data_IF_265704019041
#
_entry.id   IF_265704019041
#
_cell.length_a   1.000
_cell.length_b   1.000
_cell.length_c   1.000
_cell.angle_alpha   90.00
_cell.angle_beta   90.00
_cell.angle_gamma   90.00
#
_symmetry.space_group_name_H-M   'P 1'
#
loop_
_entity.id
_entity.type
_entity.pdbx_description
1 polymer ?
#
# COMPACT_ATOMS: atom_id res chain seq x y z
N UNK A 1 32.00 66.22 -26.57
CA UNK A 1 31.31 64.64 -26.81
C UNK A 1 30.90 64.79 -25.93
N UNK A 2 29.31 64.36 -25.65
CA UNK A 2 28.10 64.84 -24.74
C UNK A 2 28.34 64.91 -22.95
N UNK A 3 28.05 64.98 -22.16
CA UNK A 3 28.93 64.86 -20.53
C UNK A 3 26.86 63.99 -20.17
N UNK A 4 26.24 63.85 -20.98
CA UNK A 4 25.09 62.99 -21.02
C UNK A 4 25.35 61.56 -20.67
N UNK A 5 26.48 61.36 -22.13
CA UNK A 5 26.30 59.69 -22.12
C UNK A 5 27.87 58.90 -20.48
N UNK A 6 28.01 59.90 -20.37
CA UNK A 6 29.31 59.86 -19.09
C UNK A 6 28.19 59.71 -17.86
N UNK A 7 26.94 60.39 -17.43
CA UNK A 7 26.06 60.58 -16.25
C UNK A 7 25.25 59.09 -16.67
N UNK A 8 24.93 58.95 -17.75
CA UNK A 8 23.95 58.20 -17.73
C UNK A 8 25.05 56.39 -17.87
N UNK A 9 25.82 56.36 -17.76
CA UNK A 9 26.42 55.00 -17.73
C UNK A 9 26.65 55.02 -16.13
N UNK A 10 27.25 55.78 -15.48
CA UNK A 10 27.47 55.76 -14.12
C UNK A 10 25.85 55.72 -13.09
N UNK A 11 25.02 55.80 -13.47
CA UNK A 11 23.06 55.89 -13.20
C UNK A 11 23.17 54.15 -13.39
N UNK A 12 23.22 53.84 -14.64
CA UNK A 12 23.12 52.24 -14.72
C UNK A 12 23.97 51.52 -14.28
N UNK A 13 25.23 51.53 -13.91
CA UNK A 13 26.28 50.57 -12.76
C UNK A 13 25.66 50.58 -11.42
N UNK A 14 25.09 51.83 -10.76
CA UNK A 14 24.96 51.81 -9.84
C UNK A 14 23.42 50.71 -9.48
N UNK A 15 23.09 51.06 -10.40
CA UNK A 15 21.43 49.87 -10.54
C UNK A 15 21.83 48.44 -11.08
N UNK A 16 22.41 48.31 -11.63
CA UNK A 16 23.39 46.77 -11.75
C UNK A 16 23.65 46.31 -10.59
N UNK A 17 24.69 46.93 -10.05
CA UNK A 17 25.47 46.34 -8.53
C UNK A 17 24.36 46.20 -7.63
N UNK A 18 23.26 47.01 -7.56
CA UNK A 18 22.43 46.83 -6.46
C UNK A 18 21.44 45.68 -6.80
N UNK A 19 21.02 44.99 -8.02
CA UNK A 19 20.25 43.66 -8.36
C UNK A 19 21.63 42.86 -8.23
N UNK A 20 22.74 42.63 -8.35
CA UNK A 20 23.75 41.78 -8.26
C UNK A 20 23.89 41.11 -6.46
N UNK A 21 24.11 42.53 -6.30
CA UNK A 21 24.22 42.28 -4.42
C UNK A 21 22.67 41.55 -3.57
N UNK A 22 21.77 41.69 -4.44
CA UNK A 22 20.02 41.47 -4.00
C UNK A 22 19.92 39.77 -4.34
N UNK A 23 20.11 39.65 -5.46
CA UNK A 23 20.10 38.08 -5.63
C UNK A 23 20.96 36.95 -4.97
N UNK A 24 21.98 37.54 -4.37
CA UNK A 24 23.13 36.65 -4.14
C UNK A 24 22.84 36.31 -2.70
N UNK A 25 21.54 36.60 -1.96
CA UNK A 25 20.98 36.12 -0.46
C UNK A 25 19.83 35.16 -0.80
N UNK A 26 19.59 34.43 -2.06
CA UNK A 26 18.60 33.53 -2.29
C UNK A 26 19.14 32.72 -3.31
N UNK A 27 20.16 32.76 -3.85
CA UNK A 27 20.47 31.11 -5.02
C UNK A 27 22.27 30.78 -4.31
N UNK A 28 22.77 31.17 -2.84
CA UNK A 28 23.60 30.48 -2.31
C UNK A 28 23.38 29.31 -1.77
N UNK A 29 24.50 28.44 -1.38
CA UNK A 29 24.51 26.90 -0.70
C UNK A 29 23.51 26.87 0.47
N UNK A 30 22.97 28.05 1.12
CA UNK A 30 22.06 28.27 1.99
C UNK A 30 20.78 28.72 1.86
N UNK A 31 20.70 28.61 0.13
CA UNK A 31 19.19 29.36 -0.40
C UNK A 31 18.11 28.76 0.26
N UNK A 32 16.94 29.40 1.04
CA UNK A 32 16.06 28.95 1.68
C UNK A 32 15.25 28.09 0.88
N UNK A 33 15.41 28.25 -0.54
CA UNK A 33 14.55 26.97 -1.44
C UNK A 33 15.14 25.87 -1.71
N UNK A 34 16.58 25.61 -0.96
CA UNK A 34 16.91 24.45 -1.02
C UNK A 34 16.35 23.48 0.43
N UNK A 35 15.55 24.28 1.19
CA UNK A 35 14.86 24.27 2.54
C UNK A 35 13.50 23.32 2.61
N UNK A 36 12.81 23.70 0.91
CA UNK A 36 11.98 23.51 0.52
C UNK A 36 12.05 21.92 0.42
N UNK A 37 11.04 20.91 1.18
CA UNK A 37 11.06 19.42 1.01
C UNK A 37 10.05 18.75 0.25
N UNK A 38 10.08 17.90 -0.52
CA UNK A 38 9.39 16.86 -0.87
C UNK A 38 8.03 16.60 0.19
N UNK A 39 6.65 17.04 0.10
CA UNK A 39 5.84 16.81 1.01
C UNK A 39 5.58 15.37 1.68
N UNK A 40 6.14 14.54 0.95
CA UNK A 40 6.07 12.71 1.08
C UNK A 40 7.08 12.19 1.48
N UNK A 41 7.43 11.30 2.13
CA UNK A 41 8.51 10.77 2.74
C UNK A 41 9.71 10.70 1.72
N UNK A 42 10.82 11.41 1.73
CA UNK A 42 12.01 10.60 0.60
C UNK A 42 13.07 10.83 1.10
N UNK A 43 14.28 10.35 0.89
CA UNK A 43 15.80 10.04 1.72
C UNK A 43 16.60 8.86 0.18
N UNK A 44 17.62 9.11 0.61
CA UNK A 44 18.72 8.53 -0.66
C UNK A 44 19.92 8.09 0.14
N UNK A 45 20.49 6.81 -0.25
CA UNK A 45 21.07 5.96 0.53
C UNK A 45 22.06 5.19 -0.48
N UNK A 46 23.38 5.95 -0.71
CA UNK A 46 24.11 5.89 -2.06
C UNK A 46 23.74 5.88 -3.31
N UNK A 47 23.45 4.99 -4.34
CA UNK A 47 22.81 5.25 -5.51
C UNK A 47 20.82 4.96 -5.54
N UNK A 48 20.75 4.53 -4.49
CA UNK A 48 19.35 4.44 -3.78
C UNK A 48 18.41 5.80 -3.75
N UNK A 49 17.05 6.36 -4.26
CA UNK A 49 16.47 7.22 -3.86
C UNK A 49 15.11 6.78 -3.74
N UNK A 50 14.67 7.03 -2.49
CA UNK A 50 13.19 6.74 -2.93
C UNK A 50 12.48 8.41 -2.61
N UNK A 51 11.74 8.36 -3.22
CA UNK A 51 10.57 9.38 -3.25
C UNK A 51 9.26 9.28 -2.98
N UNK A 52 8.29 10.27 -2.72
CA UNK A 52 6.49 9.89 -2.46
C UNK A 52 6.30 9.06 -1.48
N UNK A 53 7.03 8.69 -0.76
CA UNK A 53 6.97 7.26 0.16
C UNK A 53 5.99 7.63 0.69
N UNK A 54 4.72 6.55 0.76
CA UNK A 54 3.35 6.68 1.74
C UNK A 54 2.83 5.03 1.90
N UNK A 55 2.10 5.10 3.15
CA UNK A 55 1.36 3.77 3.48
C UNK A 55 0.01 3.91 3.28
N UNK A 56 -1.21 3.41 2.33
CA UNK A 56 -2.27 3.96 1.84
C UNK A 56 -3.31 2.70 2.33
N UNK A 57 -3.94 3.16 3.29
CA UNK A 57 -4.70 2.43 4.35
C UNK A 57 -6.12 2.12 3.36
N UNK A 58 -6.92 1.57 3.64
CA UNK A 58 -8.53 1.73 3.00
C UNK A 58 -9.27 2.61 3.61
N UNK A 59 -9.74 3.04 2.47
CA UNK A 59 -10.87 4.62 2.38
C UNK A 59 -11.65 4.30 3.76
N UNK A 60 -11.88 3.53 4.33
CA UNK A 60 -12.49 3.63 5.97
C UNK A 60 -11.59 3.47 6.81
N UNK A 61 -11.69 4.57 8.11
CA UNK A 61 -10.80 4.41 8.93
C UNK A 61 -10.33 3.96 10.27
N UNK A 62 -11.82 3.06 10.09
CA UNK A 62 -11.69 2.52 11.07
C UNK A 62 -11.28 0.55 10.43
N UNK A 63 -11.13 0.58 9.08
CA UNK A 63 -10.78 -0.90 8.24
C UNK A 63 -9.36 -0.82 8.96
N UNK A 64 -9.03 -2.46 9.69
CA UNK A 64 -8.43 -2.94 9.72
C UNK A 64 -7.72 -3.82 8.50
N UNK A 65 -8.36 -3.46 7.23
CA UNK A 65 -7.96 -4.12 5.99
C UNK A 65 -6.75 -3.97 5.69
N UNK A 66 -6.47 -4.53 4.29
CA UNK A 66 -4.88 -4.27 3.42
C UNK A 66 -4.65 -3.24 3.24
N UNK A 67 -3.72 -2.99 3.30
CA UNK A 67 -3.21 -1.57 2.94
C UNK A 67 -1.48 -1.89 1.97
N UNK A 68 -1.39 -0.53 1.00
CA UNK A 68 -0.27 -0.72 0.21
C UNK A 68 0.85 0.25 0.27
N UNK A 69 1.99 0.64 0.11
CA UNK A 69 3.02 0.98 -0.29
C UNK A 69 3.22 2.02 -1.66
N UNK A 70 2.51 2.98 -1.36
CA UNK A 70 3.40 3.59 -2.83
C UNK A 70 4.30 4.42 -2.77
N UNK A 71 5.41 4.13 -3.34
CA UNK A 71 6.81 4.60 -3.71
C UNK A 71 7.17 5.26 -4.80
N UNK A 72 8.25 5.77 -5.32
CA UNK A 72 8.90 5.56 -6.55
C UNK A 72 10.40 5.35 -6.31
N UNK A 73 11.15 4.27 -6.84
CA UNK A 73 12.30 3.86 -5.98
C UNK A 73 13.52 4.51 -7.14
N UNK A 74 14.13 5.07 -7.14
CA UNK A 74 15.37 5.36 -8.07
C UNK A 74 16.39 4.84 -7.88
N UNK A 75 17.35 4.55 -9.55
CA UNK A 75 18.79 4.08 -8.90
C UNK A 75 19.27 4.87 -9.72
N UNK A 76 20.69 5.44 -9.06
CA UNK A 76 21.24 6.32 -10.06
C UNK A 76 22.47 5.71 -10.33
N UNK A 77 22.74 4.24 -9.70
CA UNK A 77 23.84 3.85 -9.85
C UNK A 77 24.14 3.04 -11.34
N UNK A 78 25.39 2.73 -11.65
CA UNK A 78 25.45 2.03 -13.12
C UNK A 78 25.09 0.35 -12.85
N UNK A 79 24.62 -0.46 -11.97
CA UNK A 79 24.10 -1.64 -11.81
C UNK A 79 22.79 -1.78 -11.47
N UNK A 80 21.70 -2.58 -11.84
CA UNK A 80 20.44 -3.19 -11.28
C UNK A 80 21.01 -3.40 -9.83
N UNK A 81 19.77 -3.01 -9.34
CA UNK A 81 19.26 -3.40 -7.99
C UNK A 81 18.15 -4.54 -7.84
N UNK A 82 17.49 -5.20 -6.79
CA UNK A 82 16.48 -6.07 -6.51
C UNK A 82 15.66 -5.34 -5.33
N UNK A 83 14.88 -5.05 -5.56
CA UNK A 83 13.96 -4.61 -4.20
C UNK A 83 13.67 -6.15 -3.33
N UNK A 84 14.28 -6.50 -2.59
CA UNK A 84 14.03 -8.35 -2.05
C UNK A 84 13.04 -7.66 -0.92
N UNK A 85 13.02 -6.94 -0.28
CA UNK A 85 11.80 -6.52 0.95
C UNK A 85 11.16 -4.91 0.74
N UNK A 86 10.02 -5.34 1.56
CA UNK A 86 9.56 -3.86 1.82
C UNK A 86 8.73 -4.40 3.42
N UNK A 87 9.22 -3.67 4.85
CA UNK A 87 8.23 -3.76 5.50
C UNK A 87 8.38 -2.81 6.27
N UNK A 88 6.81 -2.39 6.81
CA UNK A 88 6.14 -1.67 7.91
C UNK A 88 6.44 -1.74 9.19
N UNK A 89 6.62 -1.14 10.01
CA UNK A 89 7.00 -1.41 11.52
C UNK A 89 5.53 -1.29 12.07
N UNK A 90 4.91 -2.19 12.53
CA UNK A 90 3.75 -2.81 13.35
C UNK A 90 2.64 -3.27 12.14
N UNK A 91 3.17 -3.25 10.82
CA UNK A 91 2.22 -3.64 9.80
C UNK A 91 3.14 -5.09 9.17
N UNK A 92 4.18 -5.16 9.04
CA UNK A 92 4.66 -6.43 8.92
C UNK A 92 5.50 -6.47 7.06
N UNK A 93 6.49 -6.86 6.83
CA UNK A 93 6.60 -7.36 5.38
C UNK A 93 5.25 -6.99 4.47
N UNK A 94 5.40 -6.33 3.28
CA UNK A 94 4.69 -6.33 2.04
C UNK A 94 5.13 -7.32 0.88
N UNK A 95 3.70 -8.12 0.70
CA UNK A 95 3.86 -8.98 -0.27
C UNK A 95 4.38 -7.99 -1.74
N UNK A 96 5.30 -8.13 -2.60
CA UNK A 96 6.38 -7.34 -3.40
C UNK A 96 6.03 -8.31 -5.03
N UNK A 97 5.15 -7.36 -5.57
CA UNK A 97 4.42 -7.97 -7.49
C UNK A 97 4.91 -7.16 -7.98
N UNK A 98 6.02 -7.59 -9.35
CA UNK A 98 6.78 -7.10 -10.44
C UNK A 98 4.99 -6.59 -11.14
N UNK A 99 5.67 -5.92 -11.75
CA UNK A 99 4.79 -4.84 -12.64
C UNK A 99 4.07 -5.89 -13.94
N UNK A 100 5.29 -6.57 -14.43
CA UNK A 100 5.02 -7.74 -15.33
C UNK A 100 5.33 -8.69 -15.03
N UNK A 101 5.42 -9.72 -15.90
CA UNK A 101 5.88 -11.28 -15.55
C UNK A 101 5.69 -11.84 -14.31
N UNK A 102 6.63 -12.71 -13.69
CA UNK A 102 6.78 -13.04 -12.60
C UNK A 102 8.57 -13.09 -12.49
N UNK A 103 9.02 -13.07 -10.96
CA UNK A 103 10.14 -12.98 -10.68
C UNK A 103 10.52 -12.07 -9.81
N UNK A 104 11.56 -11.95 -9.54
CA UNK A 104 12.10 -10.15 -8.45
C UNK A 104 11.93 -9.09 -9.03
N UNK A 105 11.45 -8.04 -8.35
CA UNK A 105 11.30 -7.20 -8.49
C UNK A 105 12.54 -5.75 -9.17
N UNK A 106 12.91 -5.97 -9.86
CA UNK A 106 14.29 -5.21 -10.09
C UNK A 106 14.27 -3.74 -10.54
N UNK A 107 14.79 -2.79 -9.68
CA UNK A 107 14.87 -1.39 -10.56
C UNK A 107 16.53 -1.03 -11.12
N UNK A 108 16.51 -0.56 -12.38
CA UNK A 108 17.60 -0.82 -13.37
C UNK A 108 18.10 0.25 -13.02
N UNK A 109 19.84 -0.23 -13.52
CA UNK A 109 20.68 0.86 -13.20
C UNK A 109 19.87 2.14 -14.08
N UNK A 110 20.80 3.05 -13.59
CA UNK A 110 20.10 4.87 -14.25
C UNK A 110 18.46 4.65 -14.58
N UNK A 111 18.07 3.84 -13.94
CA UNK A 111 15.71 3.56 -13.89
C UNK A 111 15.18 4.13 -12.97
N UNK A 112 14.25 3.86 -12.85
CA UNK A 112 13.28 3.76 -11.54
C UNK A 112 12.02 2.69 -11.77
N UNK A 113 11.70 2.74 -10.68
CA UNK A 113 10.39 1.42 -10.38
C UNK A 113 8.97 2.43 -9.42
N UNK A 114 8.47 2.36 -10.21
CA UNK A 114 7.14 3.03 -8.93
C UNK A 114 6.62 1.71 -8.54
N UNK A 115 5.98 1.72 -7.29
CA UNK A 115 5.28 0.44 -6.29
C UNK A 115 3.54 2.13 -6.19
N UNK A 116 2.65 0.70 -6.14
CA UNK A 116 1.38 1.32 -5.79
C UNK A 116 0.60 1.68 -7.42
N UNK A 117 -0.88 1.79 -7.33
CA UNK A 117 -1.31 2.13 -8.29
C UNK A 117 -1.60 1.13 -9.75
N UNK A 118 -2.62 1.29 -10.32
CA UNK A 118 -2.89 0.71 -11.76
C UNK A 118 -1.53 0.21 -12.57
N UNK A 119 -1.29 -0.95 -13.08
CA UNK A 119 -0.07 -1.14 -13.95
C UNK A 119 1.50 -1.20 -13.44
N UNK A 120 1.45 -0.70 -12.37
CA UNK A 120 2.76 -1.03 -11.77
C UNK A 120 3.21 -1.79 -10.84
N UNK A 121 4.35 -1.95 -10.39
CA UNK A 121 4.67 -3.02 -9.45
C UNK A 121 4.14 -2.48 -7.71
N UNK A 122 3.54 -3.71 -7.60
CA UNK A 122 2.86 -3.78 -5.97
C UNK A 122 3.63 -3.98 -4.73
N UNK A 123 3.42 -3.36 -3.66
CA UNK A 123 3.85 -3.92 -2.08
C UNK A 123 2.71 -3.58 -1.40
N UNK A 124 2.63 -4.23 -1.01
CA UNK A 124 1.18 -4.93 -0.52
C UNK A 124 0.65 -5.41 0.78
N UNK A 125 0.31 -4.77 2.03
CA UNK A 125 0.17 -5.46 3.21
C UNK A 125 -1.15 -6.19 3.15
N UNK A 126 -1.75 -7.23 3.76
CA UNK A 126 -2.66 -8.13 3.93
C UNK A 126 -3.40 -7.72 4.77
N UNK A 127 -2.99 -7.15 5.85
CA UNK A 127 -3.56 -6.68 7.15
C UNK A 127 -2.17 -5.49 8.00
N UNK A 128 -2.91 -4.59 8.49
CA UNK A 128 -2.41 -3.80 9.14
C UNK A 128 -2.71 -3.96 10.80
N UNK A 129 -1.06 -3.52 11.74
CA UNK A 129 -1.45 -3.76 13.05
C UNK A 129 -2.21 -2.42 13.59
N UNK A 130 -2.89 -2.60 14.53
CA UNK A 130 -3.06 -1.69 15.52
C UNK A 130 -2.18 -0.27 15.61
N UNK A 131 -0.77 0.03 15.09
CA UNK A 131 -0.03 0.65 15.36
C UNK A 131 -0.17 1.79 13.97
N UNK A 132 -0.42 1.16 13.03
CA UNK A 132 -0.81 1.73 11.78
C UNK A 132 -2.06 2.37 11.32
N UNK A 133 -1.60 3.70 11.83
CA UNK A 133 -3.00 4.74 11.40
C UNK A 133 -3.06 6.11 10.83
N UNK A 134 -3.89 6.46 10.28
CA UNK A 134 -4.18 7.29 9.29
C UNK A 134 -3.99 8.60 10.25
N UNK A 135 -3.14 9.50 9.66
CA UNK A 135 -2.66 10.78 9.95
C UNK A 135 -0.96 10.55 10.88
N UNK A 136 -1.03 9.14 11.23
CA UNK A 136 0.08 8.87 11.68
C UNK A 136 1.52 8.84 10.53
N UNK A 137 2.99 8.75 11.09
CA UNK A 137 4.24 8.52 10.26
C UNK A 137 4.80 7.22 11.11
N UNK A 138 4.62 6.05 9.83
CA UNK A 138 5.36 4.37 9.87
C UNK A 138 6.41 4.62 9.52
N UNK A 139 7.80 3.78 10.38
CA UNK A 139 8.78 3.34 9.95
C UNK A 139 8.92 2.26 8.70
N UNK A 140 9.47 2.19 7.64
CA UNK A 140 9.30 1.68 6.58
C UNK A 140 10.70 1.55 5.92
N UNK A 141 11.05 0.02 5.61
CA UNK A 141 12.56 -0.02 5.49
C UNK A 141 11.99 -0.64 4.19
N UNK A 142 13.21 -0.78 3.32
CA UNK A 142 12.95 -1.06 1.71
C UNK A 142 14.47 -1.97 1.94
N UNK A 143 14.81 -2.91 1.75
CA UNK A 143 15.73 -3.78 1.61
C UNK A 143 16.27 -3.94 0.14
N UNK A 144 17.47 -3.59 -0.48
CA UNK A 144 17.76 -3.92 -1.30
C UNK A 144 19.02 -4.50 -1.43
N UNK A 145 19.50 -5.75 -2.69
CA UNK A 145 20.36 -6.59 -2.39
C UNK A 145 21.73 -6.15 -2.59
N UNK A 146 22.04 -4.78 -3.05
CA UNK A 146 23.23 -4.03 -2.91
C UNK A 146 23.74 -3.32 -2.00
N UNK A 147 22.65 -1.95 -1.68
CA UNK A 147 22.21 -0.54 -0.77
C UNK A 147 22.39 -1.75 0.83
N UNK A 148 21.59 -2.54 0.64
CA UNK A 148 21.00 -2.78 1.77
C UNK A 148 19.70 -2.09 2.53
N UNK A 149 19.65 -2.35 3.55
CA UNK A 149 18.21 -1.80 4.41
C UNK A 149 18.72 -0.10 4.22
N UNK A 150 17.31 0.52 3.27
CA UNK A 150 17.06 2.70 3.21
C UNK A 150 15.61 2.37 4.16
N UNK A 151 16.10 3.34 5.08
CA UNK A 151 14.98 4.00 5.97
C UNK A 151 14.38 4.75 6.10
N UNK A 152 13.10 5.06 6.24
CA UNK A 152 12.46 5.99 6.50
C UNK A 152 11.20 6.11 6.86
N UNK A 153 10.30 7.25 7.25
CA UNK A 153 9.23 7.73 8.15
C UNK A 153 8.54 8.28 6.98
N UNK A 154 7.15 7.06 6.74
CA UNK A 154 5.96 7.39 5.84
C UNK A 154 4.83 8.14 6.43
N UNK A 155 4.07 8.71 5.84
CA UNK A 155 2.74 8.91 6.24
C UNK A 155 1.54 8.01 6.09
N UNK A 156 0.92 7.67 6.76
CA UNK A 156 -0.06 6.35 6.70
C UNK A 156 -1.30 7.51 6.59
N UNK A 157 -1.96 7.36 5.00
CA UNK A 157 -3.40 8.09 4.76
C UNK A 157 -4.15 6.89 4.20
N UNK A 158 -5.69 7.33 3.93
CA UNK A 158 -6.70 6.75 3.47
C UNK A 158 -6.74 6.87 2.29
N UNK A 159 -7.24 5.82 1.78
CA UNK A 159 -7.13 6.05 -0.08
C UNK A 159 -8.57 6.76 -0.75
N UNK A 160 -8.53 7.85 0.33
CA UNK A 160 -9.37 8.92 -0.15
C UNK A 160 -9.16 10.02 -1.21
N UNK A 161 -10.07 10.89 -1.56
CA UNK A 161 -9.53 11.52 -2.42
C UNK A 161 -7.99 11.19 -3.60
N UNK A 162 -7.46 11.95 -3.60
CA UNK A 162 -6.08 11.82 -4.44
C UNK A 162 -6.04 10.07 -4.20
N UNK A 163 -5.62 9.52 -2.98
CA UNK A 163 -5.70 8.18 -3.11
C UNK A 163 -5.98 7.52 -3.47
N UNK A 164 -7.14 7.50 -4.39
CA UNK A 164 -8.03 6.59 -4.83
C UNK A 164 -7.76 5.89 -5.91
N UNK A 165 -6.98 6.19 -6.31
CA UNK A 165 -6.21 5.07 -7.47
C UNK A 165 -5.01 4.75 -7.15
N UNK A 166 -4.41 4.69 -5.58
CA UNK A 166 -3.41 4.65 -5.55
C UNK A 166 -3.08 3.70 -3.99
N UNK A 167 -4.78 3.32 -3.66
CA UNK A 167 -5.20 2.44 -2.33
C UNK A 167 -5.34 1.10 -2.50
N UNK A 168 -5.18 0.10 -2.32
CA UNK A 168 -5.67 -1.15 -2.02
C UNK A 168 -6.74 -1.11 -3.01
N UNK A 169 -6.95 -2.59 -3.87
CA UNK A 169 -7.79 -2.82 -4.61
C UNK A 169 -8.95 -3.62 -3.84
N UNK A 170 -8.51 -4.69 -3.12
CA UNK A 170 -9.62 -5.23 -1.85
C UNK A 170 -10.11 -4.85 -0.62
N UNK A 171 -11.26 -4.20 -0.73
CA UNK A 171 -11.99 -4.19 0.61
C UNK A 171 -12.31 -4.84 1.10
N UNK A 172 -11.96 -5.03 2.71
CA UNK A 172 -12.43 -6.30 3.51
C UNK A 172 -13.94 -6.13 3.55
N UNK A 173 -14.40 -7.36 3.74
CA UNK A 173 -15.86 -7.65 3.53
C UNK A 173 -16.37 -6.45 5.27
N UNK A 174 -17.54 -6.10 4.86
CA UNK A 174 -17.77 -5.47 6.01
C UNK A 174 -18.19 -6.31 7.27
N UNK A 175 -18.16 -6.05 8.40
CA UNK A 175 -18.70 -7.20 9.44
C UNK A 175 -20.07 -7.66 9.17
N UNK A 176 -20.77 -8.53 8.93
CA UNK A 176 -21.79 -8.89 8.36
C UNK A 176 -21.96 -9.56 6.99
N UNK A 177 -21.28 -9.24 6.05
CA UNK A 177 -21.50 -9.22 5.05
C UNK A 177 -21.05 -10.85 4.28
N UNK A 178 -21.84 -11.48 4.59
CA UNK A 178 -21.96 -12.53 4.15
C UNK A 178 -22.38 -12.83 2.70
N UNK A 179 -21.19 -12.93 1.66
CA UNK A 179 -21.80 -12.58 0.58
C UNK A 179 -21.62 -14.14 0.01
N UNK A 180 -22.89 -14.29 -0.09
CA UNK A 180 -23.85 -15.87 -0.91
C UNK A 180 -23.05 -16.04 -2.25
N UNK A 181 -22.34 -17.01 -2.39
CA UNK A 181 -21.71 -17.29 -3.97
C UNK A 181 -23.17 -17.18 -4.70
N UNK A 182 -22.47 -16.01 -5.79
CA UNK A 182 -23.44 -15.84 -7.35
C UNK A 182 -22.85 -17.08 -7.82
N UNK A 183 -23.60 -18.27 -7.55
CA UNK A 183 -23.28 -19.51 -8.83
C UNK A 183 -24.23 -19.41 -10.51
N UNK A 184 -23.19 -18.29 -11.28
CA UNK A 184 -23.99 -18.11 -12.18
C UNK A 184 -23.82 -19.77 -13.08
N UNK A 185 -24.68 -20.68 -13.31
CA UNK A 185 -24.34 -21.51 -13.94
C UNK A 185 -24.65 -20.80 -15.27
N UNK A 186 -23.49 -21.37 -16.49
CA UNK A 186 -23.76 -21.89 -17.88
C UNK A 186 -24.74 -22.48 -18.24
N UNK A 187 -25.80 -22.47 -19.43
CA UNK A 187 -26.81 -23.21 -19.86
C UNK A 187 -26.00 -24.22 -20.71
N UNK A 188 -25.50 -25.34 -19.94
CA UNK A 188 -25.22 -26.24 -21.30
C UNK A 188 -26.48 -27.31 -22.00
N UNK A 189 -26.05 -27.32 -22.83
CA UNK A 189 -26.90 -28.14 -23.38
C UNK A 189 -26.61 -29.28 -23.68
N UNK A 190 -27.72 -30.51 -23.59
CA UNK A 190 -27.44 -31.55 -23.34
C UNK A 190 -28.87 -32.96 -23.42
N UNK A 191 -28.70 -33.07 -25.05
CA UNK A 191 -30.01 -33.71 -25.37
C UNK A 191 -29.62 -35.51 -24.49
N UNK A 192 -30.39 -36.10 -24.52
CA UNK A 192 -30.69 -37.39 -23.71
C UNK A 192 -32.27 -37.95 -22.83
N UNK A 193 -32.62 -38.84 -23.70
CA UNK A 193 -34.22 -39.62 -23.51
C UNK A 193 -33.88 -40.62 -22.05
N UNK A 194 -35.67 -41.21 -21.43
CA UNK A 194 -35.59 -41.69 -20.58
C UNK A 194 -35.74 -43.26 -21.18
N UNK A 195 -35.18 -44.26 -20.10
CA UNK A 195 -35.76 -45.50 -19.78
C UNK A 195 -35.33 -46.20 -18.40
N UNK A 196 -36.74 -47.12 -18.33
CA UNK A 196 -36.55 -47.93 -17.23
C UNK A 196 -35.99 -49.47 -16.99
N UNK A 197 -35.33 -50.14 -15.92
CA UNK A 197 -35.98 -51.00 -15.25
C UNK A 197 -35.25 -51.38 -14.43
N UNK A 198 -35.61 -51.82 -13.19
CA UNK A 198 -35.64 -53.17 -12.39
C UNK A 198 -34.88 -54.07 -11.69
N UNK A 199 -34.54 -54.06 -10.49
CA UNK A 199 -35.03 -55.46 -9.53
C UNK A 199 -34.42 -54.65 -8.29
N UNK A 200 -35.26 -54.85 -7.14
CA UNK A 200 -36.27 -56.09 -6.37
C UNK A 200 -35.26 -56.52 -5.40
N UNK A 201 -35.57 -55.68 -3.78
CA UNK A 201 -35.56 -56.78 -2.69
C UNK A 201 -36.33 -56.29 -1.49
N UNK A 202 -37.32 -56.38 -0.82
CA UNK A 202 -37.71 -56.41 0.25
C UNK A 202 -38.45 -57.52 0.67
N UNK A 203 -39.05 -57.99 1.89
CA UNK A 203 -39.28 -57.14 3.36
C UNK A 203 -38.44 -57.72 4.40
N UNK A 204 -38.73 -57.08 5.49
CA UNK A 204 -39.08 -57.26 6.63
C UNK A 204 -38.84 -57.60 7.95
N UNK A 205 -39.41 -57.16 9.08
CA UNK A 205 -40.10 -56.72 9.86
C UNK A 205 -40.10 -56.11 11.18
N UNK A 206 -40.46 -55.10 11.34
CA UNK A 206 -41.42 -54.93 12.09
C UNK A 206 -41.00 -54.64 13.96
N UNK A 207 -41.25 -53.70 14.78
CA UNK A 207 -41.97 -53.67 15.68
C UNK A 207 -41.65 -51.83 16.34
N UNK A 208 -42.48 -51.51 16.85
CA UNK A 208 -42.96 -50.01 17.24
C UNK A 208 -43.10 -49.56 18.75
N UNK A 209 -43.37 -48.50 19.08
CA UNK A 209 -42.30 -47.28 20.23
C UNK A 209 -42.83 -47.99 21.87
N UNK A 210 -42.04 -47.19 22.55
CA UNK A 210 -42.63 -46.73 24.17
C UNK A 210 -41.21 -45.92 24.67
N UNK A 211 -41.46 -44.86 25.68
CA UNK A 211 -42.41 -44.06 26.19
C UNK A 211 -41.48 -42.97 26.85
N UNK A 212 -42.28 -42.10 27.27
CA UNK A 212 -42.10 -41.10 28.54
C UNK A 212 -40.71 -40.72 29.09
N UNK A 213 -40.14 -39.52 29.41
CA UNK A 213 -40.74 -38.74 30.69
C UNK A 213 -40.16 -38.70 32.05
N UNK A 214 -39.19 -38.13 32.31
CA UNK A 214 -39.17 -37.56 33.38
C UNK A 214 -37.63 -36.03 33.52
N UNK A 215 -38.47 -34.97 33.84
CA UNK A 215 -37.29 -34.19 34.72
C UNK A 215 -36.87 -34.42 36.01
N UNK A 216 -35.90 -33.52 36.46
CA UNK A 216 -36.08 -32.83 37.46
C UNK A 216 -34.81 -32.42 37.54
N UNK A 217 -34.88 -31.02 37.84
CA UNK A 217 -34.21 -29.91 38.70
C UNK A 217 -33.59 -29.83 40.04
N UNK A 218 -32.96 -30.01 40.86
CA UNK A 218 -32.43 -29.11 41.82
C UNK A 218 -31.54 -28.68 41.98
N UNK A 219 -31.29 -27.45 42.93
CA UNK A 219 -30.60 -26.59 43.39
C UNK A 219 -28.98 -26.96 44.18
N UNK A 220 -27.89 -26.06 44.37
CA UNK A 220 -26.97 -25.32 45.19
C UNK A 220 -26.73 -26.26 46.45
N UNK A 221 -25.88 -25.39 47.33
CA UNK A 221 -24.99 -24.38 47.44
C UNK A 221 -23.53 -24.34 47.73
N UNK A 222 -22.28 -23.91 48.04
CA UNK A 222 -21.50 -23.26 48.97
C UNK A 222 -20.36 -24.55 49.27
N UNK A 223 -18.70 -24.15 49.52
CA UNK A 223 -18.24 -22.42 49.61
C UNK A 223 -16.89 -22.83 50.70
N UNK A 224 -15.61 -21.97 50.30
CA UNK A 224 -14.58 -22.49 51.20
C UNK A 224 -13.33 -21.71 50.76
N UNK A 225 -13.13 -20.66 51.09
CA UNK A 225 -11.62 -20.46 51.42
C UNK A 225 -10.47 -20.04 50.85
#
# INVERSE_FOLDING_TARGET
MSSSLRRGALATAAIAFSIASLAACGAGNDAQTLEVKPDNAATSLGDIKLQNVMVITQPNDESTGPAVISATVFNTGSTAQTLDSVNVDGGGAAELTPAKGKGALTVPAGGSVILGGKGNASAALNEIGASVKNGNAQKVTFTFSKTGDVNLRAFVVPAKYYFTKWGPTEMPAAPGDTTKPDSRTEPGAGTGSPNASNSANTPADTTTPTDASSASTTESPAAGH
#
